data_IF_351381220513
#
_entry.id   IF_351381220513
#
_cell.length_a   1.000
_cell.length_b   1.000
_cell.length_c   1.000
_cell.angle_alpha   90.00
_cell.angle_beta   90.00
_cell.angle_gamma   90.00
#
_symmetry.space_group_name_H-M   'P 1'
#
loop_
_entity.id
_entity.type
_entity.pdbx_description
1 polymer ?
#
# COMPACT_ATOMS: atom_id res chain seq x y z
N UNK A 1 10.86 14.09 -6.91
CA UNK A 1 12.17 13.13 -6.53
C UNK A 1 12.60 13.39 -5.14
N UNK A 2 11.76 12.45 -3.87
CA UNK A 2 11.79 13.04 -2.57
C UNK A 2 12.65 11.87 -1.76
N UNK A 3 13.28 11.48 -0.92
CA UNK A 3 13.70 10.28 -0.13
C UNK A 3 12.48 10.24 1.35
N UNK A 4 11.58 8.85 1.32
CA UNK A 4 10.86 8.66 1.87
C UNK A 4 11.67 8.24 3.45
N UNK A 5 11.06 8.51 4.39
CA UNK A 5 11.93 8.58 5.74
C UNK A 5 10.46 8.18 7.07
N UNK A 6 10.78 7.13 7.53
CA UNK A 6 9.92 6.40 8.84
C UNK A 6 9.95 7.85 9.69
N UNK A 7 8.76 8.05 10.54
CA UNK A 7 8.98 8.79 12.08
C UNK A 7 10.39 8.41 12.92
N UNK A 8 10.91 7.22 12.84
CA UNK A 8 11.73 6.93 13.37
C UNK A 8 13.36 7.25 13.02
N UNK A 9 13.07 7.85 11.98
CA UNK A 9 14.79 8.05 10.89
C UNK A 9 14.86 7.24 9.65
N UNK A 10 14.64 6.12 9.71
CA UNK A 10 15.03 5.16 8.54
C UNK A 10 14.24 5.87 7.07
N UNK A 11 14.99 5.55 6.63
CA UNK A 11 15.11 6.15 4.99
C UNK A 11 13.83 4.45 4.07
N UNK A 12 12.79 4.86 3.88
CA UNK A 12 11.46 3.54 3.23
C UNK A 12 12.41 3.44 1.82
N UNK A 13 13.03 4.69 1.49
CA UNK A 13 13.01 4.70 -0.06
C UNK A 13 13.45 6.04 -0.84
N UNK A 14 14.37 6.04 -1.79
CA UNK A 14 14.95 7.20 -2.38
C UNK A 14 14.30 7.13 -4.01
N UNK A 15 13.87 8.53 -4.20
CA UNK A 15 13.67 8.74 -5.69
C UNK A 15 12.10 8.29 -6.19
N UNK A 16 11.08 8.47 -5.09
CA UNK A 16 9.65 7.86 -5.35
C UNK A 16 9.19 9.05 -6.06
N UNK A 17 8.42 8.76 -7.23
CA UNK A 17 7.97 9.78 -8.33
C UNK A 17 6.14 9.51 -8.04
N UNK A 18 5.96 11.10 -7.60
CA UNK A 18 4.51 11.10 -7.26
C UNK A 18 3.41 10.20 -8.84
N UNK A 19 2.50 9.48 -8.45
CA UNK A 19 1.46 9.33 -9.39
C UNK A 19 0.10 10.45 -9.53
N UNK A 20 0.60 11.62 -10.65
CA UNK A 20 -0.09 12.66 -10.29
C UNK A 20 -1.36 12.32 -11.04
N UNK A 21 -1.66 11.51 -11.61
CA UNK A 21 -3.19 10.86 -12.57
C UNK A 21 -3.80 9.87 -12.00
N UNK A 22 -3.62 9.66 -10.48
CA UNK A 22 -4.97 8.90 -10.08
C UNK A 22 -6.56 9.13 -9.94
N UNK A 23 -6.64 7.68 -10.10
CA UNK A 23 -8.11 7.81 -10.57
C UNK A 23 -9.15 7.19 -9.34
N UNK A 24 -8.37 5.85 -9.00
CA UNK A 24 -9.16 5.25 -7.62
C UNK A 24 -7.61 4.46 -6.84
N UNK A 25 -8.09 4.01 -5.65
CA UNK A 25 -6.84 3.91 -4.60
C UNK A 25 -8.08 2.88 -3.72
N UNK A 26 -7.83 1.73 -3.61
CA UNK A 26 -8.38 1.04 -2.75
C UNK A 26 -7.20 0.29 -1.87
N UNK A 27 -7.51 0.04 -0.89
CA UNK A 27 -6.39 -1.04 0.42
C UNK A 27 -7.00 -1.57 1.40
N UNK A 28 -6.93 -2.98 1.42
CA UNK A 28 -7.20 -3.94 2.05
C UNK A 28 -6.23 -4.52 3.22
N UNK A 29 -6.68 -4.54 4.53
CA UNK A 29 -6.03 -5.26 5.18
C UNK A 29 -6.47 -6.18 5.90
N UNK A 30 -5.88 -7.26 5.68
CA UNK A 30 -7.01 -8.58 6.68
C UNK A 30 -5.54 -9.10 7.73
N UNK A 31 -5.94 -9.12 8.96
CA UNK A 31 -5.46 -9.43 9.72
C UNK A 31 -5.47 -11.47 10.63
N UNK A 32 -5.92 -12.12 9.01
CA UNK A 32 -5.76 -13.14 9.32
C UNK A 32 -6.37 -14.10 11.02
N UNK A 33 -7.24 -13.97 11.49
CA UNK A 33 -6.91 -14.54 13.08
C UNK A 33 -7.61 -15.57 12.74
N UNK A 34 -7.21 -17.20 13.16
CA UNK A 34 -7.93 -17.93 13.32
C UNK A 34 -9.44 -18.19 14.77
N UNK A 35 -10.26 -18.73 14.21
CA UNK A 35 -11.48 -19.24 14.54
C UNK A 35 -11.36 -20.43 15.59
N UNK A 36 -10.54 -21.11 15.20
CA UNK A 36 -10.83 -22.52 15.33
C UNK A 36 -9.85 -23.45 15.94
N UNK A 37 -8.88 -22.55 17.36
CA UNK A 37 -8.51 -23.30 18.03
C UNK A 37 -9.10 -23.51 19.34
N UNK A 38 -9.88 -24.76 19.10
CA UNK A 38 -10.49 -25.05 19.90
C UNK A 38 -9.22 -26.16 20.95
N UNK A 39 -9.05 -25.83 22.52
CA UNK A 39 -7.85 -26.17 23.02
C UNK A 39 -9.02 -27.67 23.71
N UNK A 40 -8.75 -28.93 23.56
CA UNK A 40 -8.64 -30.26 24.13
C UNK A 40 -8.58 -29.98 25.79
N UNK A 41 -8.51 -28.99 26.53
CA UNK A 41 -8.15 -28.91 28.14
C UNK A 41 -9.06 -28.69 28.92
N UNK A 42 -10.20 -29.73 28.52
CA UNK A 42 -11.44 -29.64 28.97
C UNK A 42 -12.69 -28.92 29.60
N UNK A 43 -12.52 -27.29 29.09
CA UNK A 43 -12.74 -26.24 29.66
C UNK A 43 -14.04 -26.20 28.37
N UNK A 44 -14.06 -26.67 27.42
CA UNK A 44 -15.13 -26.46 25.91
C UNK A 44 -15.65 -24.99 25.75
N UNK A 45 -14.08 -23.86 26.45
CA UNK A 45 -13.90 -22.71 26.06
C UNK A 45 -13.15 -22.49 24.73
N UNK A 46 -13.49 -21.58 23.77
CA UNK A 46 -12.53 -21.68 22.47
C UNK A 46 -10.88 -20.96 22.99
N UNK A 47 -10.22 -21.31 22.95
CA UNK A 47 -9.06 -20.16 22.81
C UNK A 47 -8.69 -19.26 22.10
N UNK A 48 -8.20 -18.35 23.03
CA UNK A 48 -8.09 -16.50 22.22
C UNK A 48 -7.53 -17.02 20.98
N UNK A 49 -8.35 -16.14 19.75
CA UNK A 49 -8.00 -16.32 18.19
C UNK A 49 -6.11 -15.70 18.21
N UNK A 50 -5.57 -16.92 17.73
CA UNK A 50 -4.14 -16.52 16.92
C UNK A 50 -4.02 -16.21 16.02
N UNK A 51 -3.47 -14.63 16.41
CA UNK A 51 -3.13 -13.84 14.74
C UNK A 51 -2.34 -14.66 14.14
N UNK A 52 -2.73 -14.97 12.71
CA UNK A 52 -1.56 -15.36 11.72
C UNK A 52 -0.99 -13.92 11.26
N UNK A 53 -0.73 -14.45 9.81
CA UNK A 53 0.03 -13.32 9.34
C UNK A 53 -0.62 -12.65 8.43
N UNK A 54 -0.87 -11.31 8.79
CA UNK A 54 -1.42 -9.87 8.54
C UNK A 54 -0.66 -9.36 6.57
N UNK A 55 -1.98 -9.76 5.94
CA UNK A 55 -1.88 -9.47 4.55
C UNK A 55 -2.64 -7.90 4.20
N UNK A 56 -1.67 -7.26 3.54
CA UNK A 56 -2.02 -6.28 2.95
C UNK A 56 -2.25 -5.86 1.20
N UNK A 57 -3.31 -5.81 0.66
CA UNK A 57 -3.87 -6.05 -0.83
C UNK A 57 -4.28 -4.33 -0.92
N UNK A 58 -4.00 -4.18 -2.52
CA UNK A 58 -4.85 -3.19 -3.18
C UNK A 58 -4.85 -2.80 -4.41
N UNK A 59 -5.36 -1.75 -4.88
CA UNK A 59 -5.35 -1.51 -6.46
C UNK A 59 -5.32 -0.38 -6.61
N UNK A 60 -4.75 0.35 -7.67
CA UNK A 60 -4.76 1.86 -8.20
C UNK A 60 -5.31 1.44 -9.51
N UNK A 61 -6.08 3.11 -10.18
CA UNK A 61 -6.12 3.16 -11.59
C UNK A 61 -5.75 4.53 -11.60
N UNK A 62 -4.81 4.27 -12.46
CA UNK A 62 -3.80 5.45 -12.99
C UNK A 62 -4.06 5.94 -14.69
N UNK A 63 -3.71 7.12 -15.12
CA UNK A 63 -3.32 7.30 -16.60
C UNK A 63 -2.17 6.84 -17.02
N UNK A 64 -1.94 5.77 -18.52
CA UNK A 64 -0.72 5.18 -18.26
C UNK A 64 0.39 6.41 -19.00
N UNK A 65 1.58 6.83 -17.74
CA UNK A 65 2.31 7.70 -18.15
C UNK A 65 3.74 6.80 -18.39
N UNK A 66 4.27 7.51 -17.95
CA UNK A 66 5.64 7.04 -17.88
C UNK A 66 6.40 6.55 -16.86
N UNK A 67 5.88 7.17 -15.96
CA UNK A 67 5.89 6.93 -14.59
C UNK A 67 5.05 5.70 -14.67
N UNK A 68 4.09 5.34 -14.91
CA UNK A 68 3.10 3.84 -14.98
C UNK A 68 3.93 3.02 -15.59
N UNK A 69 4.58 3.25 -16.83
CA UNK A 69 5.43 2.16 -17.69
C UNK A 69 6.55 1.42 -16.29
N UNK A 70 6.80 2.79 -15.73
CA UNK A 70 8.63 1.98 -14.76
C UNK A 70 7.88 0.40 -13.55
N UNK A 71 6.23 0.99 -13.58
CA UNK A 71 5.48 -0.05 -12.72
C UNK A 71 5.86 -1.37 -13.46
N UNK A 72 5.43 -1.25 -14.79
CA UNK A 72 5.30 -2.92 -15.41
C UNK A 72 6.67 -3.30 -15.76
N UNK A 73 7.83 -2.58 -15.95
CA UNK A 73 9.02 -2.49 -15.65
C UNK A 73 9.91 -3.72 -14.41
N UNK A 74 9.18 -3.15 -13.55
CA UNK A 74 9.53 -3.57 -12.32
C UNK A 74 8.63 -4.87 -12.05
N UNK A 75 7.87 -5.07 -12.58
CA UNK A 75 6.59 -5.96 -12.72
C UNK A 75 7.42 -7.17 -13.58
N UNK A 76 7.73 -6.77 -14.54
CA UNK A 76 8.79 -7.74 -15.55
C UNK A 76 10.25 -8.89 -14.80
N UNK A 77 10.69 -7.62 -13.99
CA UNK A 77 11.66 -7.89 -13.36
C UNK A 77 10.95 -8.87 -12.11
N UNK A 78 10.05 -8.90 -11.33
CA UNK A 78 9.41 -9.08 -9.97
C UNK A 78 9.85 -8.66 -9.12
N UNK A 79 10.19 -7.56 -9.18
CA UNK A 79 10.47 -6.68 -7.88
C UNK A 79 9.85 -5.78 -7.01
N UNK A 80 10.11 -5.09 -6.36
CA UNK A 80 9.42 -4.23 -5.68
C UNK A 80 9.90 -2.90 -6.00
N UNK A 81 8.58 -2.05 -5.72
CA UNK A 81 8.57 -0.65 -5.60
C UNK A 81 8.21 0.05 -4.11
N UNK A 82 8.28 1.12 -4.11
CA UNK A 82 7.76 2.20 -2.62
C UNK A 82 6.64 2.77 -3.86
N UNK A 83 5.56 2.99 -3.19
CA UNK A 83 4.09 3.66 -3.19
C UNK A 83 3.94 4.45 -2.44
N UNK A 84 3.55 5.94 -2.42
CA UNK A 84 3.02 7.08 -1.85
C UNK A 84 1.98 7.51 -2.12
N UNK A 85 0.67 7.97 -1.82
CA UNK A 85 -0.66 8.03 -2.45
C UNK A 85 -0.45 9.19 -1.08
N UNK A 86 -0.87 10.47 -1.43
CA UNK A 86 -1.54 11.48 -1.05
C UNK A 86 -2.86 12.15 -1.01
N UNK A 87 -3.74 11.88 -0.35
CA UNK A 87 -5.19 13.04 -0.16
C UNK A 87 -5.05 14.35 0.22
N UNK A 88 -5.39 15.35 -0.61
CA UNK A 88 -5.18 16.56 0.33
C UNK A 88 -6.95 17.17 0.15
N UNK A 89 -7.21 17.64 1.18
CA UNK A 89 -8.00 18.54 1.18
C UNK A 89 -8.10 19.72 1.76
N UNK A 90 -8.17 20.87 0.65
CA UNK A 90 -7.21 22.31 1.13
C UNK A 90 -5.67 22.19 0.82
N UNK A 91 -5.05 23.59 1.84
CA UNK A 91 -3.67 23.42 2.00
C UNK A 91 -3.76 23.27 3.29
N UNK A 92 -4.12 22.01 4.03
CA UNK A 92 -3.79 22.18 5.73
C UNK A 92 -3.95 20.53 5.92
N UNK A 93 -5.18 20.00 5.09
CA UNK A 93 -5.71 18.97 5.09
C UNK A 93 -4.73 17.98 4.48
N UNK A 94 -4.40 16.81 4.71
CA UNK A 94 -4.20 15.59 4.03
C UNK A 94 -3.93 14.16 4.54
N UNK A 95 -3.88 13.31 3.89
CA UNK A 95 -4.00 11.59 4.54
C UNK A 95 -3.12 11.21 3.37
N UNK A 96 -1.95 10.63 4.20
CA UNK A 96 -1.06 10.09 3.07
C UNK A 96 -0.48 8.55 3.62
N UNK A 97 -0.69 7.23 2.76
CA UNK A 97 -0.38 6.19 2.39
C UNK A 97 1.10 6.21 2.19
N UNK A 98 2.09 5.63 2.79
CA UNK A 98 3.28 5.15 2.28
C UNK A 98 3.09 3.58 2.66
N UNK A 99 4.05 2.98 1.51
CA UNK A 99 3.83 1.41 1.34
C UNK A 99 5.80 1.36 1.05
N UNK A 100 6.49 0.94 1.48
CA UNK A 100 8.00 1.11 1.22
C UNK A 100 8.16 -0.09 0.02
N UNK A 101 7.19 -1.05 0.51
CA UNK A 101 7.62 -2.22 -0.77
C UNK A 101 5.89 -3.04 -1.36
N UNK A 102 5.79 -2.54 -2.05
CA UNK A 102 4.92 -3.15 -3.01
C UNK A 102 5.25 -4.04 -3.91
N UNK A 103 4.51 -5.28 -4.21
CA UNK A 103 4.59 -5.74 -5.44
C UNK A 103 3.51 -5.82 -6.13
N UNK A 104 3.56 -5.96 -7.73
CA UNK A 104 2.63 -5.99 -8.55
C UNK A 104 1.98 -7.39 -8.94
N UNK A 105 0.92 -7.99 -8.73
CA UNK A 105 0.32 -8.89 -8.83
C UNK A 105 -0.59 -9.38 -10.11
N UNK A 106 -0.30 -8.44 -10.77
CA UNK A 106 -1.21 -8.50 -11.77
C UNK A 106 -0.23 -7.61 -13.03
N UNK A 107 0.21 -8.03 -14.52
CA UNK A 107 0.65 -7.22 -15.54
C UNK A 107 0.11 -6.22 -15.76
N UNK A 108 0.52 -4.95 -15.80
CA UNK A 108 -0.29 -3.59 -15.96
C UNK A 108 -0.50 -3.10 -17.33
N UNK A 109 -1.70 -3.52 -17.85
CA UNK A 109 -2.24 -3.67 -18.53
C UNK A 109 -3.11 -2.61 -19.06
N UNK A 110 -3.17 -1.81 -20.28
CA UNK A 110 -3.65 -0.68 -20.42
C UNK A 110 -5.37 -0.90 -20.49
N UNK A 111 -5.99 0.00 -20.48
CA UNK A 111 -7.11 0.08 -20.82
C UNK A 111 -7.85 0.47 -21.89
N UNK A 112 -7.69 0.60 -23.33
CA UNK A 112 -8.27 1.38 -24.25
C UNK A 112 -9.68 1.93 -23.97
N UNK A 113 -10.29 2.20 -22.76
CA UNK A 113 -11.78 2.48 -22.77
C UNK A 113 -11.36 4.24 -22.84
N UNK A 114 -11.88 4.48 -24.17
CA UNK A 114 -12.15 5.89 -24.48
C UNK A 114 -10.73 6.68 -25.13
N UNK A 115 -10.63 7.75 -24.57
CA UNK A 115 -9.45 8.98 -25.20
C UNK A 115 -8.49 8.72 -24.27
N UNK A 116 -8.21 8.01 -23.16
CA UNK A 116 -6.91 8.61 -22.33
C UNK A 116 -6.57 6.71 -21.91
N UNK A 117 -6.47 6.45 -22.37
CA UNK A 117 -5.46 4.90 -21.66
C UNK A 117 -5.31 5.26 -20.58
N UNK A 118 -5.65 3.98 -19.37
CA UNK A 118 -5.45 4.18 -18.06
C UNK A 118 -4.83 2.72 -17.64
N UNK A 119 -4.37 2.35 -16.76
CA UNK A 119 -4.06 1.18 -16.24
C UNK A 119 -4.32 0.77 -14.68
N UNK A 120 -4.87 -0.62 -14.58
CA UNK A 120 -5.04 -1.01 -13.33
C UNK A 120 -4.12 -1.83 -12.69
N UNK A 121 -3.45 -1.44 -11.84
CA UNK A 121 -2.25 -2.05 -10.87
C UNK A 121 -3.31 -2.43 -9.62
N UNK A 122 -2.59 -3.99 -9.36
CA UNK A 122 -3.28 -4.72 -8.15
C UNK A 122 -2.08 -4.53 -7.63
N UNK A 123 -1.89 -4.78 -6.32
CA UNK A 123 -0.75 -4.97 -5.92
C UNK A 123 -0.66 -5.43 -4.39
N UNK A 124 -0.06 -6.39 -3.41
CA UNK A 124 0.06 -6.52 -1.85
C UNK A 124 1.55 -5.41 -1.47
N UNK A 125 1.15 -5.60 0.01
CA UNK A 125 2.38 -4.95 0.83
C UNK A 125 3.29 -6.24 0.82
N UNK A 126 4.69 -5.58 0.86
CA UNK A 126 5.99 -6.51 1.52
C UNK A 126 6.28 -5.97 2.50
N UNK A 127 7.47 -6.79 3.33
CA UNK A 127 7.90 -6.36 4.38
C UNK A 127 9.03 -5.61 3.48
N UNK A 128 9.96 -4.42 3.72
CA UNK A 128 11.11 -4.67 2.90
C UNK A 128 12.22 -4.96 3.56
N UNK A 129 12.14 -5.53 4.84
CA UNK A 129 13.49 -6.00 5.91
C UNK A 129 13.81 -4.64 6.56
N UNK A 130 13.66 -3.25 6.34
CA UNK A 130 14.34 -1.98 6.69
C UNK A 130 13.68 -1.58 7.63
N UNK A 131 12.36 -1.45 6.73
CA UNK A 131 10.84 -0.68 7.52
C UNK A 131 10.35 -1.50 8.76
N UNK A 132 10.19 -0.81 9.77
CA UNK A 132 9.66 -1.27 11.31
C UNK A 132 8.10 -1.98 10.77
N UNK A 133 7.70 -1.21 9.83
CA UNK A 133 6.22 -1.46 9.45
C UNK A 133 6.14 -1.51 7.95
N UNK A 134 5.41 -2.55 7.56
CA UNK A 134 4.55 -2.53 5.92
C UNK A 134 4.35 -1.46 5.36
N UNK A 135 3.32 -0.77 5.91
CA UNK A 135 2.55 0.48 5.99
C UNK A 135 2.75 1.69 7.02
N UNK A 136 2.66 3.09 6.56
CA UNK A 136 2.29 3.86 7.36
C UNK A 136 0.73 4.85 6.79
N UNK A 137 0.12 5.05 7.70
CA UNK A 137 -0.80 6.23 7.48
C UNK A 137 -0.18 7.38 8.55
N UNK A 138 -0.37 8.83 7.59
CA UNK A 138 0.35 9.50 8.13
C UNK A 138 -1.04 10.94 8.20
N UNK A 139 -1.63 11.27 8.53
CA UNK A 139 -2.66 12.64 9.08
C UNK A 139 -2.23 13.72 9.33
N UNK A 140 -2.19 14.64 8.39
CA UNK A 140 -1.88 15.88 8.82
C UNK A 140 -3.67 16.65 8.70
N UNK A 141 -3.55 17.37 9.91
CA UNK A 141 -4.58 18.55 9.86
C UNK A 141 -4.59 19.49 10.80
N UNK A 142 -5.24 21.15 10.06
CA UNK A 142 -4.98 21.87 10.91
C UNK A 142 -5.25 22.52 11.87
N UNK A 143 -6.42 21.19 12.28
CA UNK A 143 -7.48 21.30 13.41
C UNK A 143 -6.24 20.58 14.48
N UNK A 144 -7.03 21.89 15.87
CA UNK A 144 -5.86 21.28 17.04
C UNK A 144 -6.80 20.90 18.35
N UNK A 145 -8.04 20.60 17.93
CA UNK A 145 -8.66 19.80 19.00
C UNK A 145 -8.95 18.25 18.65
N UNK A 146 -7.93 17.97 18.96
CA UNK A 146 -7.83 16.42 18.89
C UNK A 146 -7.06 15.85 20.27
#
# INVERSE_FOLDING_TARGET
TGTLTEPTGTTLGSAITALTDLRTFSIKIENNLTDDDFRSDGSGLMAQPTVLRRTITGQFEARNTAAIQAFRTTWIANGTTPLVVNFTAGTADAVQFVLPAIRLTNPPTPNADGNQPRVTNQFEVLSNGTSTQPMWCVVRTADTDL
#
